data_IF_353163654209
#
_entry.id   IF_353163654209
#
_cell.length_a   1.000
_cell.length_b   1.000
_cell.length_c   1.000
_cell.angle_alpha   90.00
_cell.angle_beta   90.00
_cell.angle_gamma   90.00
#
_symmetry.space_group_name_H-M   'P 1'
#
loop_
_entity.id
_entity.type
_entity.pdbx_description
1 polymer ?
#
# COMPACT_ATOMS: atom_id res chain seq x y z
N UNK A 1 -13.15 -9.37 0.76
CA UNK A 1 -11.95 -8.36 0.27
C UNK A 1 -11.97 -7.59 1.25
N UNK A 2 -10.82 -6.93 0.89
CA UNK A 2 -10.60 -5.64 2.06
C UNK A 2 -10.04 -4.35 0.94
N UNK A 3 -10.08 -3.36 1.50
CA UNK A 3 -9.87 -2.22 1.40
C UNK A 3 -7.77 -1.76 1.32
N UNK A 4 -7.54 -1.38 0.22
CA UNK A 4 -6.16 -1.31 0.40
C UNK A 4 -5.54 0.44 0.46
N UNK A 5 -4.71 0.37 0.99
CA UNK A 5 -4.32 2.04 1.63
C UNK A 5 -2.91 2.31 1.30
N UNK A 6 -2.28 2.21 0.31
CA UNK A 6 -0.87 1.62 0.39
C UNK A 6 0.11 2.86 -0.01
N UNK A 7 -0.80 4.36 -0.55
CA UNK A 7 0.10 5.46 -0.46
C UNK A 7 -0.69 6.62 0.31
N UNK A 8 -0.36 7.47 1.24
CA UNK A 8 -1.16 8.99 1.29
C UNK A 8 -1.59 9.62 0.12
N UNK A 9 -2.93 9.93 -0.16
CA UNK A 9 -2.87 11.27 -0.55
C UNK A 9 -2.47 12.37 -0.52
N UNK A 10 -1.71 13.47 -1.08
CA UNK A 10 -1.50 14.56 -1.16
C UNK A 10 0.18 14.91 -0.45
N UNK A 11 0.64 13.37 -0.03
CA UNK A 11 2.11 13.60 0.17
C UNK A 11 3.26 13.58 -0.56
N UNK A 12 4.19 14.81 -0.94
CA UNK A 12 5.26 14.48 -1.60
C UNK A 12 6.47 13.81 -0.92
N UNK A 13 6.40 12.31 -1.26
CA UNK A 13 7.44 11.42 0.04
C UNK A 13 8.63 11.46 -0.63
N UNK A 14 8.58 12.47 -1.80
CA UNK A 14 10.21 12.50 -1.87
C UNK A 14 11.18 13.38 -0.93
N UNK A 15 10.47 14.18 -0.21
CA UNK A 15 10.85 14.75 0.14
C UNK A 15 11.20 14.33 1.96
N UNK A 16 10.72 13.02 2.16
CA UNK A 16 11.03 12.46 3.30
C UNK A 16 12.13 10.98 3.05
N UNK A 17 12.60 11.41 1.83
CA UNK A 17 13.63 10.47 1.80
C UNK A 17 15.62 10.96 2.08
N UNK A 18 15.56 9.97 3.50
CA UNK A 18 17.06 10.82 4.23
C UNK A 18 17.82 10.92 2.78
N UNK A 19 18.78 11.89 3.17
CA UNK A 19 20.26 12.76 2.63
C UNK A 19 21.00 11.19 2.53
N UNK A 20 21.37 11.12 0.96
CA UNK A 20 22.20 10.26 0.82
C UNK A 20 21.52 8.83 0.45
N UNK A 21 20.35 8.55 0.35
CA UNK A 21 19.89 7.38 0.25
C UNK A 21 18.42 7.92 -1.30
N UNK A 22 18.42 6.54 -1.42
CA UNK A 22 17.56 6.98 -3.26
C UNK A 22 16.16 6.40 -2.79
N UNK A 23 15.50 5.79 -1.65
CA UNK A 23 14.57 5.13 -1.47
C UNK A 23 14.19 5.55 -0.10
N UNK A 24 12.77 5.61 0.11
CA UNK A 24 12.20 5.01 1.61
C UNK A 24 11.30 4.02 1.23
N UNK A 25 11.92 3.28 1.86
CA UNK A 25 10.57 1.76 1.98
C UNK A 25 9.64 2.19 2.48
N UNK A 26 9.52 2.59 3.64
CA UNK A 26 8.14 2.85 4.90
C UNK A 26 8.25 4.38 5.16
N UNK A 27 6.78 4.80 4.90
CA UNK A 27 6.01 6.17 5.30
C UNK A 27 5.22 6.08 6.82
N UNK A 28 5.67 6.94 7.63
CA UNK A 28 4.74 6.87 8.63
C UNK A 28 4.22 8.23 9.21
N UNK A 29 3.34 9.06 8.98
CA UNK A 29 3.04 10.40 9.26
C UNK A 29 2.89 10.66 10.64
N UNK A 30 3.48 11.77 11.51
CA UNK A 30 4.09 12.41 12.58
C UNK A 30 2.39 12.64 13.02
N UNK A 31 1.52 12.76 12.97
CA UNK A 31 0.19 12.72 13.54
C UNK A 31 -0.71 11.35 13.41
N UNK A 32 -1.69 10.87 13.86
CA UNK A 32 -2.26 10.30 13.72
C UNK A 32 -3.49 10.67 13.00
N UNK A 33 -4.33 10.22 11.90
CA UNK A 33 -5.33 10.46 11.04
C UNK A 33 -6.77 9.59 11.29
N UNK A 34 -7.93 10.30 10.59
CA UNK A 34 -9.18 9.47 10.67
C UNK A 34 -9.00 9.12 8.90
N UNK A 35 -9.52 7.58 9.14
CA UNK A 35 -9.77 6.58 7.62
C UNK A 35 -11.04 7.65 7.14
N UNK A 36 -11.43 8.24 6.17
CA UNK A 36 -12.40 8.65 5.15
C UNK A 36 -13.00 7.81 4.34
N UNK A 37 -14.69 7.71 4.09
CA UNK A 37 -14.92 6.58 3.32
C UNK A 37 -15.80 7.17 2.53
N UNK A 38 -16.46 7.88 1.54
CA UNK A 38 -17.95 8.01 1.15
C UNK A 38 -18.60 9.23 1.98
N UNK A 39 -17.50 9.89 2.47
CA UNK A 39 -18.45 11.10 3.38
C UNK A 39 -18.53 10.82 4.94
N UNK A 40 -18.05 9.35 4.98
CA UNK A 40 -18.02 8.73 6.68
C UNK A 40 -16.54 9.48 7.27
N UNK A 41 -16.14 9.26 8.46
CA UNK A 41 -15.08 8.94 9.25
C UNK A 41 -14.82 8.19 9.97
N UNK A 42 -13.68 7.36 10.35
CA UNK A 42 -13.35 6.65 11.30
C UNK A 42 -13.47 7.37 12.94
N UNK A 43 -14.50 5.97 13.56
CA UNK A 43 -14.80 6.38 15.21
C UNK A 43 -13.42 6.98 15.79
N UNK A 44 -12.08 6.37 15.38
CA UNK A 44 -11.07 6.76 16.48
C UNK A 44 -10.03 6.89 15.26
N UNK A 45 -8.91 8.10 15.62
CA UNK A 45 -7.59 8.15 14.69
C UNK A 45 -6.85 6.95 14.72
N UNK A 46 -6.18 6.85 13.42
CA UNK A 46 -4.73 5.78 13.38
C UNK A 46 -3.88 6.13 12.84
N UNK A 47 -2.72 5.69 13.13
CA UNK A 47 -1.26 6.15 12.68
C UNK A 47 -0.42 5.27 11.69
N UNK A 48 -1.65 4.88 10.35
CA UNK A 48 -0.84 4.22 9.42
C UNK A 48 0.37 4.07 9.14
N UNK A 49 1.16 3.00 8.16
CA UNK A 49 2.40 2.87 7.53
C UNK A 49 1.35 2.69 6.45
N UNK A 50 2.68 3.57 5.36
CA UNK A 50 2.48 3.52 4.16
C UNK A 50 3.63 3.21 3.32
N UNK A 51 3.55 2.33 2.16
CA UNK A 51 4.76 1.89 1.45
C UNK A 51 5.26 3.28 0.70
N UNK A 52 6.09 3.84 0.54
CA UNK A 52 7.25 4.49 0.11
C UNK A 52 7.37 5.06 -1.43
N UNK A 53 8.81 5.28 -1.75
CA UNK A 53 8.71 5.37 -3.29
C UNK A 53 10.67 5.23 -3.11
N UNK A 54 10.96 5.21 -4.35
CA UNK A 54 12.55 5.09 -4.82
C UNK A 54 12.91 6.10 -5.93
N UNK A 55 13.60 6.62 -6.40
CA UNK A 55 13.78 7.48 -7.13
C UNK A 55 15.29 6.95 -8.09
N UNK A 56 14.94 5.84 -7.88
CA UNK A 56 15.82 4.84 -8.52
C UNK A 56 15.03 3.66 -9.37
N UNK A 57 15.10 2.82 -10.03
CA UNK A 57 14.58 1.94 -10.96
C UNK A 57 13.58 0.90 -9.59
N UNK A 58 13.26 1.17 -8.88
CA UNK A 58 12.81 0.01 -7.53
C UNK A 58 11.89 0.52 -6.91
N UNK A 59 10.60 -0.57 -7.50
CA UNK A 59 9.18 -0.27 -6.73
C UNK A 59 9.19 -0.82 -5.44
N UNK A 60 9.17 -0.20 -4.64
CA UNK A 60 7.96 -0.42 -3.22
C UNK A 60 6.66 -1.05 -3.15
N UNK A 61 6.59 -2.56 -2.65
CA UNK A 61 5.52 -3.19 -2.17
C UNK A 61 5.04 -3.24 -0.91
N UNK A 62 3.89 -3.81 -0.11
CA UNK A 62 3.69 -4.52 1.04
C UNK A 62 4.22 -5.84 1.07
N UNK A 63 5.32 -6.03 2.17
CA UNK A 63 6.00 -7.01 2.54
C UNK A 63 5.18 -7.98 3.11
N UNK A 64 4.75 -7.28 4.40
CA UNK A 64 3.83 -7.77 5.83
C UNK A 64 2.93 -6.70 6.05
N UNK A 65 2.23 -7.34 5.84
CA UNK A 65 0.18 -6.50 5.77
C UNK A 65 -0.52 -7.61 7.00
N UNK A 66 -1.57 -6.99 7.71
CA UNK A 66 -2.65 -7.68 8.45
C UNK A 66 -3.88 -7.12 8.17
N UNK A 67 -5.07 -7.49 8.57
CA UNK A 67 -6.46 -7.18 8.06
C UNK A 67 -6.83 -6.63 9.62
N UNK A 68 -7.27 -5.47 9.45
CA UNK A 68 -8.28 -4.50 10.85
C UNK A 68 -9.35 -4.05 9.88
N UNK A 69 -9.97 -4.23 10.89
CA UNK A 69 -11.89 -3.79 11.30
C UNK A 69 -12.01 -2.69 11.71
N UNK A 70 -11.80 -1.57 10.77
CA UNK A 70 -12.25 -0.07 10.96
C UNK A 70 -13.74 0.60 10.93
N UNK A 71 -14.22 1.11 12.21
CA UNK A 71 -15.53 1.37 12.00
C UNK A 71 -15.56 2.83 12.09
N UNK A 72 -16.87 2.98 11.00
CA UNK A 72 -17.03 4.32 10.57
C UNK A 72 -18.11 5.11 10.97
N UNK A 73 -18.50 6.53 11.20
CA UNK A 73 -19.45 7.17 11.76
C UNK A 73 -20.13 8.19 10.50
N UNK A 74 -20.89 7.95 10.55
CA UNK A 74 -22.01 8.75 8.80
C UNK A 74 -23.09 9.71 9.45
N UNK A 75 -22.53 11.08 9.01
CA UNK A 75 -23.20 12.03 9.87
C UNK A 75 -24.71 11.92 9.34
N UNK A 76 -25.14 11.03 8.24
CA UNK A 76 -26.43 11.36 7.67
C UNK A 76 -26.51 10.22 7.26
N UNK A 77 -25.86 8.92 7.92
CA UNK A 77 -26.66 7.76 7.57
C UNK A 77 -25.88 6.50 8.57
N UNK A 78 -26.17 5.10 8.10
CA UNK A 78 -25.53 3.96 9.00
C UNK A 78 -24.24 4.00 8.87
N UNK A 79 -23.76 3.74 10.64
CA UNK A 79 -22.62 3.46 11.17
C UNK A 79 -22.03 1.83 10.22
N UNK A 80 -20.88 1.59 9.48
CA UNK A 80 -20.58 0.66 9.43
C UNK A 80 -19.52 -0.15 9.78
N UNK A 81 -18.62 -1.23 9.14
CA UNK A 81 -17.39 -1.32 9.45
C UNK A 81 -16.57 -1.86 7.69
N UNK A 82 -15.60 -1.39 7.60
CA UNK A 82 -14.82 -2.11 6.76
C UNK A 82 -13.50 -2.41 7.21
N UNK A 83 -12.93 -3.62 6.81
CA UNK A 83 -11.84 -4.17 6.53
C UNK A 83 -10.53 -3.62 5.59
N UNK A 84 -9.55 -2.91 6.42
CA UNK A 84 -8.77 -2.45 5.87
C UNK A 84 -7.40 -3.13 6.11
N UNK A 85 -6.88 -3.21 4.48
CA UNK A 85 -5.33 -3.86 4.96
C UNK A 85 -4.01 -2.75 5.82
N UNK A 86 -3.97 -3.42 7.20
CA UNK A 86 -2.83 -2.63 7.54
C UNK A 86 -1.41 -2.91 7.25
N UNK A 87 -0.13 -1.81 6.94
CA UNK A 87 0.96 -2.74 6.77
C UNK A 87 1.54 -2.61 7.71
N UNK A 88 2.20 -3.67 8.09
CA UNK A 88 3.44 -3.48 9.07
C UNK A 88 4.93 -3.16 8.23
N UNK A 89 5.64 -3.54 7.00
CA UNK A 89 6.60 -3.68 6.47
C UNK A 89 6.21 -3.08 5.04
N UNK A 90 7.24 -2.58 4.36
CA UNK A 90 7.10 -2.71 2.57
C UNK A 90 8.95 -3.18 2.56
N UNK A 91 8.84 -3.87 1.30
CA UNK A 91 9.81 -3.73 0.60
C UNK A 91 10.12 -3.77 -1.22
N UNK A 92 11.47 -3.11 -1.08
CA UNK A 92 11.69 -2.43 -2.44
C UNK A 92 12.56 -3.51 -3.34
N UNK A 93 12.43 -3.64 -4.41
CA UNK A 93 12.99 -4.46 -5.44
C UNK A 93 13.10 -3.99 -6.63
N UNK A 94 13.89 -4.36 -7.58
CA UNK A 94 14.02 -4.30 -9.11
C UNK A 94 12.64 -5.29 -9.91
N UNK A 95 12.54 -5.80 -9.56
CA UNK A 95 10.69 -6.76 -10.12
C UNK A 95 9.53 -5.84 -9.65
N UNK A 96 9.52 -4.68 -10.52
CA UNK A 96 8.50 -4.22 -10.63
C UNK A 96 7.16 -4.96 -11.32
N UNK A 97 6.09 -5.70 -10.55
CA UNK A 97 5.16 -5.84 -10.90
C UNK A 97 4.07 -4.26 -11.19
N UNK A 98 4.30 -4.77 -13.11
CA UNK A 98 3.44 -3.35 -13.32
C UNK A 98 1.70 -3.67 -13.62
N UNK A 99 0.82 -3.19 -12.52
CA UNK A 99 -0.44 -3.68 -12.06
C UNK A 99 -0.98 -3.72 -12.84
N UNK A 100 -1.12 -2.70 -14.35
CA UNK A 100 -1.72 -2.94 -15.49
C UNK A 100 -1.43 -3.95 -16.51
N UNK A 101 -0.57 -4.95 -15.98
CA UNK A 101 -0.02 -5.84 -16.74
C UNK A 101 -0.66 -7.21 -15.82
N UNK A 102 -1.64 -7.61 -16.27
CA UNK A 102 -2.39 -9.00 -16.19
C UNK A 102 -1.80 -10.23 -16.60
N UNK A 103 -1.25 -10.32 -17.78
CA UNK A 103 -0.19 -10.56 -17.93
C UNK A 103 1.37 -11.09 -17.37
N UNK A 104 2.30 -10.40 -16.44
CA UNK A 104 2.90 -10.20 -15.91
C UNK A 104 2.83 -11.76 -15.01
N UNK A 105 2.35 -12.09 -14.33
CA UNK A 105 2.03 -13.83 -14.01
C UNK A 105 2.40 -14.66 -14.98
N UNK A 106 1.68 -14.59 -15.98
CA UNK A 106 1.87 -15.46 -17.45
C UNK A 106 3.19 -15.88 -18.25
N UNK A 107 3.91 -14.91 -17.88
CA UNK A 107 5.85 -14.76 -18.51
C UNK A 107 6.73 -15.90 -17.99
N UNK A 108 5.87 -16.32 -16.60
CA UNK A 108 6.93 -17.45 -15.45
C UNK A 108 6.50 -18.50 -16.09
N UNK A 109 5.14 -18.63 -16.85
CA UNK A 109 5.04 -20.55 -17.19
C UNK A 109 5.88 -20.94 -18.53
N UNK A 110 6.08 -20.15 -19.38
CA UNK A 110 6.82 -20.09 -20.63
C UNK A 110 8.36 -21.07 -20.47
N UNK A 111 8.83 -21.48 -19.35
CA UNK A 111 9.88 -21.58 -19.02
C UNK A 111 9.65 -23.58 -18.89
N UNK A 112 8.74 -24.26 -18.90
CA UNK A 112 8.81 -25.27 -18.45
C UNK A 112 7.98 -26.56 -19.84
N UNK A 113 8.37 -26.13 -21.09
CA UNK A 113 7.67 -26.15 -22.29
C UNK A 113 8.99 -26.83 -23.63
N UNK A 114 10.37 -26.83 -22.76
CA UNK A 114 11.29 -26.87 -24.14
C UNK A 114 12.65 -28.01 -23.40
N UNK A 115 12.17 -29.42 -22.75
CA UNK A 115 12.40 -30.76 -22.53
C UNK A 115 11.36 -31.42 -22.39
N UNK A 116 11.35 -31.67 -24.16
CA UNK A 116 10.52 -32.71 -24.83
C UNK A 116 11.39 -33.23 -26.43
N UNK A 117 12.62 -33.74 -26.50
CA UNK A 117 12.95 -34.14 -27.33
C UNK A 117 13.86 -34.96 -26.94
#
# INVERSE_FOLDING_TARGET
SRLCDQRPCEVDLTRHIKPGKKCLAVYRGEEPMNYTLSGCTSKVSYRPKYCGLCLDDRCCSPYKSKTIEVNFHCPEGTNFSRKIMWINACFCNLSCKNPNDIFADLAHYHDYSEIAN
#
